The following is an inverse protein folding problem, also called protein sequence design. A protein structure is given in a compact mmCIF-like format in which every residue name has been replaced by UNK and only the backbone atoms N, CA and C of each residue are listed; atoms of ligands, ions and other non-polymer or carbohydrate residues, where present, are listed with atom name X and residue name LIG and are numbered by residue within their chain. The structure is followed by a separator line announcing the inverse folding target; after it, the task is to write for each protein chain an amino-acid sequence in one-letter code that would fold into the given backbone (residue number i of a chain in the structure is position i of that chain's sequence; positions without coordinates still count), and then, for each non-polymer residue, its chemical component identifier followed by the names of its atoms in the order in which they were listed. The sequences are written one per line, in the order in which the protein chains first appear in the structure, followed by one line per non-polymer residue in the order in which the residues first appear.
data_IF_646015392199
#
_entry.id   IF_646015392199
#
_cell.length_a   1.000
_cell.length_b   1.000
_cell.length_c   1.000
_cell.angle_alpha   90.00
_cell.angle_beta   90.00
_cell.angle_gamma   90.00
#
_symmetry.space_group_name_H-M   'P 1'
#
loop_
_entity.id
_entity.type
_entity.pdbx_description
1 polymer ?
#
# COMPACT_ATOMS: atom_id res chain seq x y z
N UNK A 1 7.12 10.96 40.91
CA UNK A 1 7.57 9.72 39.98
C UNK A 1 8.37 10.23 38.78
N UNK A 2 9.52 9.75 39.01
CA UNK A 2 10.69 9.83 37.46
C UNK A 2 10.20 9.36 36.49
N UNK A 3 10.07 10.17 35.21
CA UNK A 3 9.54 9.66 33.92
C UNK A 3 10.83 8.84 33.56
N UNK A 4 11.06 7.18 33.45
CA UNK A 4 11.62 6.42 32.93
C UNK A 4 11.89 6.80 31.51
N UNK A 5 13.04 7.86 30.63
CA UNK A 5 13.09 8.08 29.28
C UNK A 5 12.72 6.96 28.96
N UNK A 6 11.57 6.90 28.18
CA UNK A 6 10.82 5.75 27.08
C UNK A 6 11.82 6.08 25.95
N UNK A 7 12.66 4.79 25.46
CA UNK A 7 13.86 4.72 24.15
C UNK A 7 12.81 4.64 23.20
N UNK A 8 13.59 5.82 22.08
CA UNK A 8 13.08 6.33 20.96
C UNK A 8 12.61 4.98 20.06
N UNK A 9 11.30 5.25 19.89
CA UNK A 9 10.57 3.84 18.40
C UNK A 9 11.50 4.62 17.57
N UNK A 10 11.81 5.41 16.61
CA UNK A 10 12.67 5.52 15.81
C UNK A 10 13.69 6.22 15.72
N UNK A 11 14.81 6.39 15.11
CA UNK A 11 15.74 7.52 14.97
C UNK A 11 15.99 7.67 13.35
N UNK A 12 15.91 9.01 13.17
CA UNK A 12 16.10 10.20 11.84
C UNK A 12 17.79 10.38 11.54
N UNK A 13 18.18 10.20 10.75
CA UNK A 13 20.13 10.16 10.73
C UNK A 13 19.96 11.21 9.47
N UNK A 14 20.67 12.09 9.39
CA UNK A 14 20.84 13.29 8.54
C UNK A 14 22.39 12.66 8.17
N UNK A 15 21.95 12.15 6.69
CA UNK A 15 23.16 11.92 5.85
C UNK A 15 23.98 13.25 5.83
N UNK A 16 25.36 13.46 6.28
CA UNK A 16 26.07 14.88 6.55
C UNK A 16 26.94 14.77 5.42
N UNK A 17 27.64 13.53 5.46
CA UNK A 17 28.56 13.85 3.49
C UNK A 17 27.73 13.67 2.67
N UNK A 18 26.74 12.87 2.39
CA UNK A 18 26.18 13.87 1.13
C UNK A 18 25.32 15.19 1.08
N UNK A 19 24.36 15.22 2.43
CA UNK A 19 24.35 16.97 2.24
C UNK A 19 25.34 18.04 1.64
N UNK A 20 26.39 17.70 2.23
CA UNK A 20 27.80 18.66 2.15
C UNK A 20 27.77 18.93 0.73
N UNK A 21 28.14 17.30 0.19
CA UNK A 21 28.38 17.61 -1.24
C UNK A 21 27.35 18.00 -2.11
N UNK A 22 26.17 17.59 -1.73
CA UNK A 22 25.00 18.45 -2.76
C UNK A 22 24.78 19.47 -2.99
N UNK A 23 24.60 20.14 -1.43
CA UNK A 23 24.77 21.63 -1.38
C UNK A 23 25.97 22.21 -2.23
N UNK A 24 27.03 21.53 -1.93
CA UNK A 24 28.30 22.18 -2.60
C UNK A 24 28.58 22.22 -3.94
N UNK A 25 27.78 21.30 -4.55
CA UNK A 25 27.39 21.02 -6.12
C UNK A 25 26.45 22.00 -6.56
N UNK A 26 25.28 21.62 -6.00
CA UNK A 26 24.03 22.67 -5.99
C UNK A 26 24.88 24.30 -6.36
N UNK A 27 25.53 24.73 -5.42
CA UNK A 27 26.04 26.27 -5.08
C UNK A 27 27.09 26.31 -6.10
N UNK A 28 28.03 25.49 -6.94
CA UNK A 28 28.79 25.39 -7.93
C UNK A 28 28.09 25.46 -9.25
N UNK A 29 27.24 24.64 -9.63
CA UNK A 29 26.70 24.45 -10.67
C UNK A 29 25.82 25.81 -11.10
N UNK A 30 25.02 26.33 -9.83
CA UNK A 30 24.41 27.43 -9.96
C UNK A 30 25.20 28.44 -10.74
N UNK A 31 26.60 28.92 -10.37
CA UNK A 31 27.48 29.75 -10.56
C UNK A 31 27.81 29.51 -12.09
N UNK A 32 27.77 27.99 -12.28
CA UNK A 32 28.20 27.67 -13.80
C UNK A 32 26.88 28.19 -14.67
N UNK A 33 25.61 28.10 -14.15
CA UNK A 33 24.59 28.14 -15.22
C UNK A 33 24.38 29.62 -15.32
N UNK A 34 24.52 30.39 -14.14
CA UNK A 34 24.44 31.67 -14.00
C UNK A 34 25.45 32.57 -15.09
N UNK A 35 26.64 32.31 -15.09
CA UNK A 35 27.93 32.41 -16.06
C UNK A 35 27.14 31.98 -17.37
N UNK A 36 26.71 31.12 -17.61
CA UNK A 36 26.31 30.72 -19.13
C UNK A 36 25.29 31.59 -19.44
N UNK A 37 24.07 31.30 -18.44
CA UNK A 37 22.94 32.70 -19.29
C UNK A 37 23.72 34.55 -19.54
N UNK A 38 24.44 34.74 -18.32
CA UNK A 38 25.38 35.81 -18.92
C UNK A 38 25.85 35.60 -20.27
N UNK A 39 26.66 35.00 -20.70
CA UNK A 39 27.33 34.90 -21.92
C UNK A 39 26.01 34.71 -23.28
N UNK A 40 25.10 33.77 -23.02
CA UNK A 40 24.04 33.55 -23.96
C UNK A 40 23.22 34.47 -24.36
N UNK A 41 22.84 36.08 -22.75
CA UNK A 41 22.14 36.70 -23.10
C UNK A 41 23.35 38.20 -23.65
N UNK A 42 24.67 37.99 -23.35
CA UNK A 42 25.24 39.04 -23.98
C UNK A 42 25.70 38.91 -25.79
N UNK A 43 25.92 37.66 -26.03
CA UNK A 43 25.76 36.96 -27.59
C UNK A 43 24.69 37.36 -28.12
N UNK A 44 23.04 36.77 -27.65
CA UNK A 44 22.38 37.43 -28.26
C UNK A 44 22.07 39.19 -28.51
N UNK A 45 22.34 39.69 -27.45
CA UNK A 45 21.95 40.81 -27.65
C UNK A 45 23.55 41.93 -29.16
N UNK A 46 24.52 41.43 -29.03
CA UNK A 46 25.53 40.83 -29.92
C UNK A 46 24.48 40.79 -31.55
N UNK A 47 24.21 39.54 -31.37
CA UNK A 47 23.64 39.38 -32.60
C UNK A 47 22.73 40.05 -33.15
N UNK A 48 21.87 40.37 -32.20
CA UNK A 48 20.45 41.55 -32.57
C UNK A 48 21.09 42.67 -33.02
N UNK A 49 22.09 43.16 -32.39
CA UNK A 49 23.07 44.21 -32.90
C UNK A 49 23.33 44.84 -33.71
N UNK A 50 24.41 43.73 -34.67
CA UNK A 50 24.69 42.95 -35.42
C UNK A 50 23.86 42.54 -36.87
N UNK A 51 22.67 42.96 -36.59
CA UNK A 51 21.13 41.91 -37.74
C UNK A 51 21.70 40.62 -37.81
N UNK A 52 22.61 39.90 -37.60
CA UNK A 52 21.90 38.21 -37.89
C UNK A 52 21.18 37.37 -38.15
N UNK A 53 20.60 37.55 -38.73
CA UNK A 53 18.89 37.31 -38.46
C UNK A 53 19.10 35.69 -39.18
N UNK A 54 20.55 34.52 -39.51
CA UNK A 54 20.20 33.59 -39.39
C UNK A 54 20.93 33.02 -38.28
N UNK A 55 21.80 33.24 -37.09
CA UNK A 55 21.72 32.99 -36.30
C UNK A 55 20.89 33.63 -34.53
N UNK A 56 20.27 34.21 -34.98
CA UNK A 56 19.24 34.52 -34.10
C UNK A 56 18.13 33.60 -33.55
N UNK A 57 17.65 32.89 -34.53
CA UNK A 57 17.20 31.62 -34.31
C UNK A 57 17.61 30.67 -33.55
N UNK A 58 18.68 29.51 -33.69
CA UNK A 58 19.22 28.99 -33.58
C UNK A 58 19.63 28.95 -31.92
N UNK A 59 20.22 30.98 -31.97
CA UNK A 59 20.43 31.03 -30.24
C UNK A 59 19.56 31.16 -29.45
N UNK A 60 18.26 31.74 -29.68
CA UNK A 60 16.94 32.08 -29.39
C UNK A 60 16.15 30.22 -28.63
N UNK A 61 16.68 29.22 -29.41
CA UNK A 61 16.49 27.93 -29.45
C UNK A 61 16.63 27.69 -27.86
N UNK A 62 18.27 27.35 -28.33
CA UNK A 62 19.29 27.25 -27.33
C UNK A 62 19.25 27.90 -26.20
N UNK A 63 18.83 29.15 -25.87
CA UNK A 63 19.16 29.52 -24.81
C UNK A 63 17.00 29.22 -24.13
N UNK A 64 16.16 28.98 -24.54
CA UNK A 64 15.32 28.69 -24.13
C UNK A 64 15.42 27.11 -23.72
N UNK A 65 15.63 26.22 -24.39
CA UNK A 65 16.64 24.99 -23.85
C UNK A 65 17.13 24.74 -22.69
N UNK A 66 18.25 25.73 -22.44
CA UNK A 66 18.80 25.93 -21.45
C UNK A 66 17.64 26.38 -19.86
N UNK A 67 17.18 27.13 -20.43
CA UNK A 67 16.28 27.80 -19.42
C UNK A 67 15.63 26.60 -18.72
N UNK A 68 15.18 25.65 -19.65
CA UNK A 68 13.87 24.76 -19.29
C UNK A 68 14.99 23.44 -18.43
N UNK A 69 15.76 23.12 -19.06
CA UNK A 69 16.67 22.52 -18.15
C UNK A 69 16.95 22.88 -16.96
N UNK A 70 17.47 24.07 -16.94
CA UNK A 70 18.13 25.06 -15.94
C UNK A 70 16.45 25.21 -14.66
N UNK A 71 16.03 24.94 -15.07
CA UNK A 71 14.51 25.20 -14.14
C UNK A 71 14.31 23.64 -13.67
N UNK A 72 13.98 22.51 -14.85
CA UNK A 72 14.41 21.05 -14.43
C UNK A 72 15.05 20.78 -13.21
N UNK A 73 16.30 21.37 -13.53
CA UNK A 73 17.35 20.94 -12.69
C UNK A 73 17.07 21.43 -11.31
N UNK A 74 16.68 23.06 -11.06
CA UNK A 74 15.92 23.28 -10.03
C UNK A 74 15.49 22.88 -9.37
N UNK A 75 14.25 22.42 -9.79
CA UNK A 75 13.32 21.77 -9.12
C UNK A 75 14.18 20.48 -8.50
N UNK A 76 14.54 19.53 -8.84
CA UNK A 76 15.48 18.41 -8.50
C UNK A 76 16.25 18.93 -7.53
N UNK A 77 16.57 19.73 -7.32
CA UNK A 77 17.83 20.16 -6.04
C UNK A 77 17.03 20.01 -5.01
N UNK A 78 15.88 20.30 -4.80
CA UNK A 78 14.77 20.02 -3.73
C UNK A 78 14.86 18.69 -2.61
N UNK A 79 14.83 17.74 -3.89
CA UNK A 79 15.13 16.03 -3.96
C UNK A 79 16.75 15.37 -3.11
N UNK A 80 17.35 16.71 -2.68
CA UNK A 80 18.94 16.50 -2.49
C UNK A 80 19.40 17.30 -1.28
N UNK A 81 18.96 18.30 -1.15
CA UNK A 81 18.89 19.34 -0.32
C UNK A 81 18.85 18.56 1.22
N UNK A 82 18.31 17.28 1.87
CA UNK A 82 18.42 16.91 3.13
C UNK A 82 18.44 15.42 3.14
N UNK A 83 18.98 14.74 2.31
CA UNK A 83 19.16 13.43 2.44
C UNK A 83 18.98 12.85 3.87
N UNK A 84 17.95 12.42 4.53
CA UNK A 84 17.80 11.43 5.87
C UNK A 84 17.76 10.01 5.45
N UNK A 85 18.02 8.96 6.52
CA UNK A 85 17.53 7.88 6.46
C UNK A 85 17.25 7.72 7.97
N UNK A 86 16.03 6.85 7.97
CA UNK A 86 15.38 6.54 8.95
C UNK A 86 15.22 4.80 9.82
N UNK A 87 15.66 4.91 10.69
CA UNK A 87 15.86 3.24 11.51
C UNK A 87 14.57 3.29 12.29
N UNK A 88 14.05 1.92 11.70
CA UNK A 88 12.82 1.62 13.52
C UNK A 88 13.40 0.71 14.44
N UNK A 89 13.04 0.50 15.10
CA UNK A 89 13.02 -0.29 16.59
C UNK A 89 11.46 -1.06 17.18
N UNK A 90 11.15 -1.86 15.93
CA UNK A 90 9.97 -2.29 16.67
C UNK A 90 9.65 -3.44 17.88
N UNK A 91 10.56 -3.77 18.39
CA UNK A 91 11.16 -4.37 19.59
C UNK A 91 10.93 -3.64 20.62
N UNK A 92 10.84 -2.37 20.54
CA UNK A 92 10.55 -1.35 21.96
C UNK A 92 9.15 -0.59 21.95
N UNK A 93 8.40 -1.51 20.54
CA UNK A 93 6.59 -1.49 20.68
C UNK A 93 5.83 -1.44 21.67
N UNK A 94 4.90 -0.61 21.96
CA UNK A 94 4.03 -1.89 23.26
C UNK A 94 3.69 -3.35 22.87
N UNK A 95 3.77 -3.89 24.08
CA UNK A 95 2.78 -4.94 23.49
C UNK A 95 1.85 -4.97 22.67
N UNK A 96 1.49 -6.69 22.23
CA UNK A 96 0.95 -6.66 21.16
C UNK A 96 -0.89 -6.25 21.44
N UNK A 97 -1.42 -6.56 22.39
CA UNK A 97 -2.72 -6.11 23.11
C UNK A 97 -2.63 -4.41 23.17
N UNK A 98 -2.00 -3.47 22.97
CA UNK A 98 -1.81 -2.01 22.61
C UNK A 98 -1.77 -2.09 20.93
N UNK A 99 -1.27 -2.39 20.07
CA UNK A 99 -1.43 -2.45 19.25
C UNK A 99 -2.50 -1.87 18.26
N UNK A 100 -2.76 -1.33 17.13
CA UNK A 100 -4.00 -0.84 16.46
C UNK A 100 -4.18 -2.22 15.79
N UNK A 101 -5.76 -2.02 15.11
CA UNK A 101 -5.73 -3.01 13.98
C UNK A 101 -5.40 -2.31 13.08
N UNK A 102 -5.37 -3.24 11.81
CA UNK A 102 -4.91 -3.21 10.50
C UNK A 102 -5.08 -3.73 9.24
N UNK A 103 -5.83 -2.73 8.59
CA UNK A 103 -6.95 -3.43 7.35
C UNK A 103 -5.56 -4.00 6.23
N UNK A 104 -5.64 -4.61 5.21
CA UNK A 104 -4.09 -4.54 4.22
C UNK A 104 -5.27 -4.78 2.97
N UNK A 105 -5.54 -3.97 2.00
CA UNK A 105 -5.99 -3.95 0.34
C UNK A 105 -5.44 -4.20 0.03
N UNK A 106 -5.79 -5.23 -1.14
CA UNK A 106 -4.81 -5.73 -2.04
C UNK A 106 -6.09 -6.09 -3.48
N UNK A 107 -5.17 -4.97 -4.64
CA UNK A 107 -6.52 -5.17 -5.97
C UNK A 107 -6.09 -5.44 -7.02
N UNK A 108 -6.72 -6.55 -7.28
CA UNK A 108 -6.46 -7.19 -8.69
C UNK A 108 -7.63 -7.26 -10.06
N UNK A 109 -6.72 -7.15 -10.71
CA UNK A 109 -7.86 -6.21 -12.28
C UNK A 109 -8.43 -7.18 -12.76
N UNK A 110 -7.73 -8.52 -13.13
CA UNK A 110 -8.56 -10.00 -13.91
C UNK A 110 -7.26 -11.08 -14.24
N UNK A 111 -8.26 -11.93 -13.95
CA UNK A 111 -7.02 -13.12 -14.29
C UNK A 111 -6.17 -13.22 -15.59
N UNK A 112 -6.99 -12.65 -16.37
CA UNK A 112 -5.89 -12.55 -17.69
C UNK A 112 -4.43 -11.80 -17.73
N UNK A 113 -4.98 -10.56 -17.16
CA UNK A 113 -3.55 -9.50 -17.06
C UNK A 113 -2.22 -10.36 -15.51
N UNK A 114 -3.29 -10.09 -14.86
CA UNK A 114 -2.63 -10.68 -13.57
C UNK A 114 -2.73 -12.02 -13.07
N UNK A 115 -1.85 -12.98 -13.15
CA UNK A 115 -2.03 -14.52 -13.00
C UNK A 115 -2.48 -14.71 -11.27
N UNK A 116 -3.73 -15.64 -11.48
CA UNK A 116 -4.41 -16.04 -9.86
C UNK A 116 -3.11 -16.17 -8.95
N UNK A 117 -2.56 -17.26 -9.46
CA UNK A 117 -1.08 -17.96 -8.49
C UNK A 117 -0.58 -16.76 -7.88
N UNK A 118 -0.17 -15.76 -8.49
CA UNK A 118 0.41 -14.27 -8.12
C UNK A 118 -0.31 -13.77 -7.47
N UNK A 119 -1.47 -13.38 -7.39
CA UNK A 119 -2.26 -12.58 -6.79
C UNK A 119 -2.89 -13.27 -5.17
N UNK A 120 -2.28 -14.38 -5.28
CA UNK A 120 -2.44 -15.45 -4.08
C UNK A 120 -1.23 -15.32 -3.01
N UNK A 121 -0.04 -15.66 -3.70
CA UNK A 121 0.98 -15.14 -3.17
C UNK A 121 0.84 -14.70 -2.30
N UNK A 122 0.73 -13.15 -3.23
CA UNK A 122 0.91 -11.68 -2.28
C UNK A 122 -0.48 -11.68 -1.04
N UNK A 123 -1.70 -12.19 -1.40
CA UNK A 123 -2.73 -12.46 -0.33
C UNK A 123 -1.86 -13.29 0.98
N UNK A 124 -1.39 -14.62 0.74
CA UNK A 124 -0.43 -15.51 2.22
C UNK A 124 0.56 -15.07 2.51
N UNK A 125 0.82 -14.29 1.59
CA UNK A 125 2.19 -13.20 2.17
C UNK A 125 1.98 -11.91 3.00
N UNK A 126 0.63 -11.49 2.80
CA UNK A 126 -0.33 -10.28 3.59
C UNK A 126 -0.81 -11.16 4.70
N UNK A 127 -1.23 -12.67 4.64
CA UNK A 127 -1.83 -13.02 6.23
C UNK A 127 -0.42 -13.42 7.28
N UNK A 128 0.77 -13.41 6.53
CA UNK A 128 1.94 -14.26 7.26
C UNK A 128 2.48 -12.78 7.72
N UNK A 129 2.36 -11.25 7.50
CA UNK A 129 2.73 -10.48 8.21
C UNK A 129 3.02 -10.71 9.68
N UNK A 130 4.04 -10.14 10.81
CA UNK A 130 4.32 -10.29 11.75
C UNK A 130 3.15 -9.51 12.69
N UNK A 131 2.61 -9.61 13.23
CA UNK A 131 1.28 -8.53 13.40
C UNK A 131 0.30 -9.96 14.48
N UNK A 132 -0.36 -9.26 15.79
CA UNK A 132 -1.40 -10.01 16.48
C UNK A 132 -2.41 -10.46 14.70
N UNK A 133 -2.99 -11.64 15.10
CA UNK A 133 -4.39 -11.88 13.87
C UNK A 133 -5.29 -11.68 14.19
N UNK A 134 -5.93 -11.20 15.29
CA UNK A 134 -7.25 -10.52 15.85
C UNK A 134 -7.48 -9.18 15.51
N UNK A 135 -6.01 -8.42 14.63
CA UNK A 135 -5.81 -7.37 14.85
C UNK A 135 -5.63 -6.90 13.13
N UNK A 136 -5.02 -8.40 12.20
CA UNK A 136 -5.05 -7.78 10.80
C UNK A 136 -6.34 -8.01 9.77
N UNK A 137 -6.37 -7.69 9.02
CA UNK A 137 -7.53 -8.06 8.17
C UNK A 137 -6.89 -7.80 6.32
N UNK A 138 -7.29 -9.10 5.82
CA UNK A 138 -6.57 -9.37 4.39
C UNK A 138 -8.12 -8.69 3.43
N UNK A 139 -7.87 -7.78 2.52
CA UNK A 139 -8.87 -7.68 1.97
C UNK A 139 -8.76 -7.94 0.68
N UNK A 140 -8.92 -8.67 -0.70
CA UNK A 140 -8.83 -8.59 -1.63
C UNK A 140 -10.02 -8.21 -2.56
N UNK A 141 -9.65 -7.21 -3.12
CA UNK A 141 -10.68 -6.57 -4.22
C UNK A 141 -10.29 -7.15 -5.63
N UNK A 142 -11.20 -7.51 -6.37
CA UNK A 142 -11.02 -8.23 -7.48
C UNK A 142 -12.54 -7.00 -8.32
N UNK A 143 -11.75 -6.23 -8.73
CA UNK A 143 -12.17 -5.44 -10.46
C UNK A 143 -12.87 -6.54 -11.31
N UNK A 144 -12.32 -7.65 -11.96
CA UNK A 144 -12.76 -8.76 -13.02
C UNK A 144 -14.45 -9.55 -12.22
N UNK A 145 -14.75 -9.49 -10.55
CA UNK A 145 -15.75 -10.39 -10.73
C UNK A 145 -15.54 -11.65 -11.29
N UNK A 146 -14.12 -12.33 -10.95
CA UNK A 146 -14.25 -13.02 -11.71
C UNK A 146 -14.18 -14.51 -10.82
N UNK A 147 -15.13 -15.56 -11.30
CA UNK A 147 -15.28 -17.19 -10.57
C UNK A 147 -14.31 -17.64 -10.32
N UNK A 148 -12.95 -17.97 -11.07
CA UNK A 148 -11.54 -18.15 -10.94
C UNK A 148 -10.92 -17.19 -10.10
N UNK A 149 -10.86 -15.97 -9.90
CA UNK A 149 -10.00 -15.53 -8.59
C UNK A 149 -11.38 -16.02 -7.22
N UNK A 150 -12.40 -15.91 -7.69
CA UNK A 150 -13.09 -16.31 -6.16
C UNK A 150 -12.70 -17.41 -5.38
N UNK A 151 -12.75 -18.39 -6.62
CA UNK A 151 -12.21 -20.20 -5.94
C UNK A 151 -10.74 -19.94 -5.66
N UNK A 152 -9.84 -19.26 -6.16
CA UNK A 152 -9.09 -19.16 -6.04
C UNK A 152 -8.05 -18.72 -4.79
N UNK A 153 -9.07 -17.84 -4.39
CA UNK A 153 -9.23 -17.58 -2.98
C UNK A 153 -9.41 -18.32 -1.70
N UNK A 154 -10.62 -18.87 -2.04
CA UNK A 154 -11.06 -20.34 -1.21
C UNK A 154 -9.71 -21.32 -1.22
N UNK A 155 -8.93 -21.51 -2.21
CA UNK A 155 -8.20 -22.65 -2.11
C UNK A 155 -6.71 -21.64 -1.61
N UNK A 156 -6.24 -20.25 -1.60
CA UNK A 156 -5.16 -19.56 -0.54
C UNK A 156 -5.55 -19.49 0.78
N UNK A 157 -6.98 -19.12 0.97
CA UNK A 157 -7.17 -19.09 2.62
C UNK A 157 -6.42 -20.93 3.23
N UNK A 158 -7.17 -22.19 2.19
CA UNK A 158 -6.97 -23.38 2.92
C UNK A 158 -5.47 -23.58 3.31
N UNK A 159 -4.67 -23.30 2.49
CA UNK A 159 -3.41 -23.53 2.13
C UNK A 159 -2.71 -22.55 3.19
N UNK A 160 -2.93 -21.34 3.53
CA UNK A 160 -2.72 -20.22 4.39
C UNK A 160 -2.70 -20.95 5.83
N UNK A 161 -3.57 -21.77 6.32
CA UNK A 161 -3.70 -22.63 7.54
C UNK A 161 -2.88 -22.90 8.12
N UNK A 162 -1.92 -23.76 7.09
CA UNK A 162 -0.49 -24.74 6.86
C UNK A 162 0.54 -23.80 7.23
N UNK A 163 0.37 -22.22 6.00
CA UNK A 163 1.92 -21.63 5.84
C UNK A 163 2.07 -20.78 7.20
N UNK A 164 0.95 -19.94 7.51
CA UNK A 164 0.94 -19.02 8.51
C UNK A 164 1.70 -19.62 9.80
N UNK A 165 1.21 -20.51 10.12
CA UNK A 165 1.85 -21.15 11.38
C UNK A 165 2.99 -21.39 11.31
N UNK A 166 3.24 -22.04 10.10
CA UNK A 166 4.82 -21.99 9.72
C UNK A 166 5.92 -21.00 10.00
N UNK A 167 5.16 -20.09 9.00
CA UNK A 167 6.20 -18.77 9.14
C UNK A 167 6.13 -18.27 10.28
N UNK A 168 4.91 -18.34 11.44
CA UNK A 168 5.72 -17.94 12.72
C UNK A 168 6.40 -19.19 13.42
N UNK A 169 6.29 -20.17 13.29
CA UNK A 169 6.70 -20.94 14.11
C UNK A 169 8.18 -21.16 13.78
N UNK A 170 8.98 -21.00 12.47
CA UNK A 170 10.19 -21.03 12.05
C UNK A 170 10.97 -19.43 11.73
N UNK A 171 9.78 -18.03 12.04
CA UNK A 171 10.46 -16.68 11.60
C UNK A 171 11.09 -16.34 10.45
N UNK A 172 9.77 -17.06 9.29
CA UNK A 172 10.42 -17.35 7.90
C UNK A 172 10.94 -15.87 7.62
N UNK A 173 11.81 -15.64 6.90
CA UNK A 173 11.72 -14.15 6.59
C UNK A 173 11.26 -13.40 5.47
N UNK A 174 10.97 -14.70 4.29
CA UNK A 174 10.25 -14.28 3.38
C UNK A 174 8.73 -14.48 3.08
N UNK A 175 7.87 -14.02 3.72
CA UNK A 175 6.55 -14.52 3.90
C UNK A 175 5.96 -15.31 2.28
N UNK A 176 6.27 -14.65 1.45
CA UNK A 176 5.74 -15.17 0.32
C UNK A 176 6.14 -16.22 -0.45
N UNK A 177 5.30 -17.32 -0.51
CA UNK A 177 5.56 -18.58 -0.98
C UNK A 177 6.47 -19.29 -2.04
N UNK A 178 6.02 -18.50 -3.28
CA UNK A 178 6.97 -18.73 -4.46
C UNK A 178 7.91 -18.11 -3.98
N UNK A 179 8.45 -17.00 -3.54
CA UNK A 179 9.50 -16.09 -3.42
C UNK A 179 10.96 -17.28 -2.13
N UNK A 180 9.69 -18.02 -1.27
CA UNK A 180 10.41 -18.72 -0.08
C UNK A 180 11.06 -19.69 -1.25
N UNK A 181 10.63 -20.28 -1.75
CA UNK A 181 11.19 -21.50 -2.50
C UNK A 181 11.75 -21.56 -3.73
N UNK A 182 11.75 -20.11 -3.97
CA UNK A 182 12.44 -20.05 -4.99
C UNK A 182 14.32 -19.64 -5.01
N UNK A 183 14.29 -19.20 -3.73
CA UNK A 183 15.79 -18.98 -3.62
C UNK A 183 16.31 -20.30 -2.50
N UNK A 184 17.56 -20.60 -2.95
CA UNK A 184 18.26 -21.50 -2.33
C UNK A 184 18.47 -21.54 -1.19
N UNK A 185 18.24 -20.30 -0.47
CA UNK A 185 18.67 -20.75 1.56
C UNK A 185 17.88 -20.80 1.83
N UNK A 186 18.79 -21.81 2.16
CA UNK A 186 18.86 -23.20 2.84
C UNK A 186 18.91 -22.71 4.80
N UNK A 187 19.16 -21.70 4.40
CA UNK A 187 19.31 -20.87 6.01
C UNK A 187 18.42 -19.98 6.47
N UNK A 188 17.41 -21.14 7.39
CA UNK A 188 17.23 -20.47 8.54
C UNK A 188 17.07 -19.25 8.95
N UNK A 189 17.05 -18.86 9.86
CA UNK A 189 17.04 -17.04 10.35
C UNK A 189 18.27 -17.20 11.48
N UNK A 190 18.89 -18.66 11.20
CA UNK A 190 20.68 -18.24 12.36
C UNK A 190 21.81 -19.37 11.46
N UNK A 191 20.82 -19.80 10.37
CA UNK A 191 21.95 -21.05 10.53
C UNK A 191 22.55 -21.97 11.71
N UNK A 192 21.71 -22.37 12.73
CA UNK A 192 22.12 -22.88 13.49
C UNK A 192 20.44 -24.16 13.71
N UNK A 193 21.17 -25.28 12.58
CA UNK A 193 20.91 -26.52 12.90
C UNK A 193 19.68 -26.44 12.67
N UNK A 194 19.24 -26.66 11.48
CA UNK A 194 17.74 -27.42 11.00
C UNK A 194 17.65 -28.62 11.96
N UNK A 195 16.44 -28.30 12.65
CA UNK A 195 16.12 -29.72 13.40
C UNK A 195 15.17 -30.57 12.31
N UNK A 196 15.46 -32.20 12.29
CA UNK A 196 15.01 -33.07 11.41
C UNK A 196 13.31 -32.53 11.07
N UNK A 197 12.99 -32.13 12.27
CA UNK A 197 11.08 -31.16 12.31
C UNK A 197 10.77 -30.52 11.65
N UNK A 198 11.93 -29.51 10.87
CA UNK A 198 11.95 -28.11 9.67
C UNK A 198 12.04 -29.23 8.84
N UNK A 199 13.25 -29.79 8.55
CA UNK A 199 13.40 -30.45 7.02
C UNK A 199 12.21 -30.94 6.70
N UNK A 200 11.33 -31.97 7.62
CA UNK A 200 9.95 -32.73 7.01
C UNK A 200 8.95 -31.81 6.96
N UNK A 201 8.68 -31.03 8.14
CA UNK A 201 7.46 -30.00 7.45
C UNK A 201 7.92 -29.09 6.48
N UNK A 202 9.24 -28.16 6.32
CA UNK A 202 8.77 -27.84 5.07
C UNK A 202 8.97 -28.44 3.75
N UNK A 203 9.19 -30.06 3.80
CA UNK A 203 9.05 -30.38 2.82
C UNK A 203 8.03 -30.87 2.49
N UNK A 204 6.40 -31.06 3.20
CA UNK A 204 5.32 -31.48 3.44
C UNK A 204 4.83 -29.78 2.95
N UNK A 205 5.08 -28.98 3.48
CA UNK A 205 4.72 -27.83 2.91
C UNK A 205 4.63 -27.29 1.44
N UNK A 206 6.28 -27.51 0.89
CA UNK A 206 6.24 -27.23 -0.23
C UNK A 206 5.39 -28.36 -1.18
N UNK A 207 5.17 -29.64 -0.72
CA UNK A 207 3.61 -30.53 -1.71
C UNK A 207 2.65 -29.99 -1.36
N UNK A 208 2.11 -29.30 -0.43
CA UNK A 208 0.99 -28.64 -0.64
C UNK A 208 0.89 -27.53 -1.05
N UNK A 209 2.45 -26.56 -1.19
CA UNK A 209 1.93 -25.32 -2.05
C UNK A 209 1.99 -26.42 -3.86
N UNK A 210 2.83 -27.04 -3.80
CA UNK A 210 2.66 -27.23 -5.82
C UNK A 210 1.05 -27.77 -6.01
N UNK A 211 0.61 -28.66 -4.96
CA UNK A 211 -0.70 -28.85 -4.80
C UNK A 211 -1.81 -28.33 -4.82
N UNK A 212 -1.49 -26.64 -4.19
CA UNK A 212 -2.01 -25.83 -4.67
C UNK A 212 -2.18 -24.93 -5.78
N UNK A 213 -0.75 -24.77 -6.22
CA UNK A 213 -0.84 -24.44 -7.70
C UNK A 213 -1.49 -25.23 -8.62
N UNK A 214 -1.01 -26.08 -8.82
CA UNK A 214 -2.00 -27.35 -9.82
C UNK A 214 -3.49 -26.75 -9.59
N UNK A 215 -3.95 -26.96 -7.93
CA UNK A 215 -5.78 -26.86 -8.20
C UNK A 215 -5.77 -25.32 -8.78
N UNK A 216 -5.14 -24.33 -8.28
CA UNK A 216 -5.31 -22.91 -9.59
C UNK A 216 -5.54 -23.44 -10.66
N UNK A 217 -4.41 -23.63 -10.92
CA UNK A 217 -4.16 -23.43 -12.65
C UNK A 217 -5.47 -23.86 -12.91
N UNK A 218 -5.86 -25.15 -12.33
CA UNK A 218 -7.28 -26.64 -12.76
C UNK A 218 -8.26 -25.69 -12.88
N UNK A 219 -8.60 -24.98 -11.61
CA UNK A 219 -9.74 -23.84 -11.58
C UNK A 219 -9.88 -22.79 -12.94
N UNK A 220 -8.41 -22.52 -13.50
CA UNK A 220 -8.56 -21.22 -14.46
C UNK A 220 -8.97 -22.30 -15.67
N UNK A 221 -8.23 -22.74 -16.02
CA UNK A 221 -8.79 -23.18 -17.27
C UNK A 221 -10.25 -24.19 -17.33
N UNK A 222 -10.97 -24.53 -15.82
CA UNK A 222 -12.24 -25.16 -16.21
C UNK A 222 -13.10 -23.85 -16.15
N UNK A 223 -12.53 -22.72 -15.72
CA UNK A 223 -13.22 -21.35 -16.06
C UNK A 223 -13.67 -20.46 -16.87
N UNK A 224 -14.19 -20.24 -17.54
CA UNK A 224 -13.67 -19.44 -18.84
C UNK A 224 -13.70 -17.74 -18.00
N UNK A 225 -12.20 -17.57 -18.49
CA UNK A 225 -11.58 -16.17 -17.55
C UNK A 225 -12.48 -14.81 -18.60
N UNK A 226 -14.07 -14.61 -18.60
CA UNK A 226 -14.09 -13.86 -19.14
C UNK A 226 -15.07 -13.33 -17.55
N UNK A 227 -14.62 -11.63 -18.09
CA UNK A 227 -14.67 -10.55 -16.93
C UNK A 227 -15.98 -10.16 -17.59
N UNK A 228 -17.02 -10.16 -16.31
CA UNK A 228 -18.69 -9.74 -16.47
C UNK A 228 -17.94 -7.89 -16.87
N UNK A 229 -18.90 -7.46 -17.56
CA UNK A 229 -18.18 -5.70 -17.38
C UNK A 229 -20.04 -5.24 -16.42
N UNK A 230 -20.68 -6.66 -15.64
CA UNK A 230 -22.14 -6.48 -15.59
C UNK A 230 -22.60 -7.38 -14.78
N UNK A 231 -22.02 -7.09 -13.19
CA UNK A 231 -22.69 -8.25 -12.23
C UNK A 231 -22.81 -7.24 -10.51
N UNK A 232 -23.50 -8.06 -9.51
CA UNK A 232 -23.98 -7.29 -8.20
C UNK A 232 -22.84 -7.51 -7.95
N UNK A 233 -22.56 -6.50 -6.61
CA UNK A 233 -21.65 -6.40 -5.75
C UNK A 233 -21.57 -8.27 -4.98
N UNK A 234 -20.38 -8.57 -4.96
CA UNK A 234 -19.77 -9.45 -4.44
C UNK A 234 -19.22 -9.81 -2.71
N UNK A 235 -19.22 -9.47 -1.61
CA UNK A 235 -18.51 -9.36 -0.49
C UNK A 235 -18.79 -10.78 0.54
N UNK A 236 -17.45 -11.67 0.68
CA UNK A 236 -17.83 -12.73 1.79
C UNK A 236 -16.45 -12.79 2.57
N UNK A 237 -17.00 -13.00 3.34
CA UNK A 237 -15.86 -13.18 4.55
C UNK A 237 -15.55 -14.54 4.19
N UNK A 238 -14.22 -15.52 3.92
CA UNK A 238 -13.10 -16.33 3.72
C UNK A 238 -13.08 -17.06 4.91
N UNK A 239 -13.99 -17.89 5.51
CA UNK A 239 -14.18 -19.04 6.69
C UNK A 239 -14.15 -20.55 6.56
N UNK A 240 -14.23 -21.05 7.54
CA UNK A 240 -14.59 -22.76 7.41
C UNK A 240 -16.26 -22.70 7.53
N UNK A 241 -16.93 -23.24 6.71
CA UNK A 241 -18.69 -23.40 7.42
C UNK A 241 -18.84 -24.19 8.86
N UNK A 242 -17.75 -24.26 9.12
CA UNK A 242 -17.83 -24.69 11.11
C UNK A 242 -17.27 -24.17 11.67
N UNK A 243 -16.71 -22.66 11.73
CA UNK A 243 -16.36 -22.33 12.64
C UNK A 243 -17.01 -21.35 13.77
N UNK A 244 -18.24 -21.14 13.42
CA UNK A 244 -19.09 -20.39 14.82
C UNK A 244 -19.25 -20.67 15.66
N UNK A 245 -17.90 -20.51 16.39
CA UNK A 245 -17.76 -20.14 17.73
C UNK A 245 -16.56 -19.94 18.40
N UNK A 246 -15.38 -19.79 17.69
CA UNK A 246 -13.91 -19.64 17.97
C UNK A 246 -13.62 -17.99 18.38
N UNK A 247 -14.02 -18.03 19.91
CA UNK A 247 -13.74 -16.64 20.29
C UNK A 247 -12.50 -15.53 19.11
N UNK A 248 -13.00 -14.42 19.12
CA UNK A 248 -11.28 -13.89 18.08
C UNK A 248 -10.32 -13.61 18.43
N UNK A 249 -9.82 -13.76 20.05
CA UNK A 249 -8.70 -13.50 20.44
C UNK A 249 -7.83 -15.36 20.15
N UNK A 250 -8.60 -16.61 19.55
CA UNK A 250 -7.90 -17.69 19.59
C UNK A 250 -7.71 -17.57 18.29
N UNK A 251 -8.12 -16.91 17.14
CA UNK A 251 -7.99 -16.78 15.98
C UNK A 251 -6.36 -17.03 15.39
N UNK A 252 -5.72 -18.28 14.96
CA UNK A 252 -4.41 -18.45 14.67
C UNK A 252 -4.04 -17.51 13.21
N UNK A 253 -5.12 -17.20 12.40
CA UNK A 253 -4.90 -16.64 10.76
C UNK A 253 -5.69 -15.48 11.12
N UNK A 254 -5.53 -14.07 10.59
CA UNK A 254 -6.19 -13.39 10.24
C UNK A 254 -7.07 -13.11 9.54
N UNK A 255 -8.26 -12.51 9.07
CA UNK A 255 -9.46 -12.44 9.12
C UNK A 255 -8.89 -12.33 7.50
N UNK A 256 -10.20 -13.23 6.44
CA UNK A 256 -9.68 -12.36 4.71
C UNK A 256 -10.96 -12.57 4.30
N UNK A 257 -11.41 -11.56 3.44
CA UNK A 257 -12.22 -10.69 2.95
C UNK A 257 -12.21 -10.56 1.27
N UNK A 258 -13.32 -11.54 0.56
CA UNK A 258 -13.08 -11.10 -0.58
C UNK A 258 -14.13 -10.07 -1.07
N UNK A 259 -13.98 -8.83 -2.04
CA UNK A 259 -14.52 -8.09 -2.61
C UNK A 259 -14.78 -7.67 -3.99
N UNK A 260 -16.00 -8.00 -4.39
CA UNK A 260 -16.15 -7.67 -5.88
C UNK A 260 -17.22 -6.58 -6.05
N UNK A 261 -17.14 -5.56 -6.56
CA UNK A 261 -17.78 -4.43 -6.43
C UNK A 261 -18.69 -4.23 -6.90
N UNK A 262 -20.16 -3.73 -7.14
CA UNK A 262 -20.94 -3.68 -8.23
C UNK A 262 -20.53 -3.12 -9.65
N UNK A 263 -20.53 -3.90 -10.76
CA UNK A 263 -20.12 -3.01 -12.28
C UNK A 263 -21.54 -3.07 -12.86
N UNK A 264 -21.76 -1.98 -13.67
CA UNK A 264 -22.99 -1.82 -14.87
C UNK A 264 -21.73 -1.20 -16.18
N UNK A 265 -22.30 -1.97 -17.38
CA UNK A 265 -21.63 -0.97 -18.13
C UNK A 265 -21.80 0.46 -18.40
N UNK A 266 -22.77 1.12 -17.85
CA UNK A 266 -23.05 2.46 -17.76
C UNK A 266 -22.40 3.25 -16.62
N UNK A 267 -22.14 3.06 -15.64
CA UNK A 267 -21.27 3.71 -14.80
C UNK A 267 -20.02 3.37 -14.96
N UNK A 268 -19.20 4.77 -14.62
CA UNK A 268 -17.92 4.61 -14.87
C UNK A 268 -17.43 3.87 -13.60
N UNK A 269 -16.62 3.38 -13.49
CA UNK A 269 -15.45 2.35 -12.41
C UNK A 269 -14.42 3.17 -11.92
N UNK A 270 -13.78 4.40 -12.49
CA UNK A 270 -12.54 4.69 -11.73
C UNK A 270 -11.55 3.85 -11.33
N UNK A 271 -11.11 2.39 -12.09
CA UNK A 271 -10.19 1.33 -11.95
C UNK A 271 -9.75 1.06 -10.52
N UNK A 272 -8.64 1.23 -9.98
CA UNK A 272 -7.69 1.39 -9.03
C UNK A 272 -8.58 1.95 -7.59
N UNK A 273 -8.91 3.35 -8.00
CA UNK A 273 -9.01 4.04 -6.94
C UNK A 273 -10.75 4.13 -6.69
N UNK A 274 -11.35 4.02 -7.49
CA UNK A 274 -12.63 3.35 -7.05
C UNK A 274 -12.54 1.86 -6.64
N UNK A 275 -11.77 0.78 -6.84
CA UNK A 275 -11.73 -0.33 -5.77
C UNK A 275 -11.37 -0.16 -4.52
N UNK A 276 -10.48 1.00 -4.23
CA UNK A 276 -9.90 1.26 -2.79
C UNK A 276 -10.56 1.95 -2.37
N UNK A 277 -11.46 2.75 -2.59
CA UNK A 277 -13.00 3.31 -2.43
C UNK A 277 -13.87 2.43 -2.09
N UNK A 278 -13.70 1.32 -2.34
CA UNK A 278 -15.26 0.71 -1.80
C UNK A 278 -14.76 -0.09 -0.90
N UNK A 279 -13.27 -0.58 -1.09
CA UNK A 279 -12.43 -1.34 -0.04
C UNK A 279 -12.50 -0.71 1.16
N UNK A 280 -12.30 0.70 1.23
CA UNK A 280 -12.62 1.51 2.53
C UNK A 280 -14.15 1.75 3.36
N UNK A 281 -14.96 1.94 2.12
CA UNK A 281 -16.57 1.93 3.20
C UNK A 281 -16.81 0.21 3.29
N UNK A 282 -16.63 -0.84 2.68
CA UNK A 282 -16.65 -2.11 3.51
C UNK A 282 -15.70 -2.73 4.51
N UNK A 283 -14.31 -2.01 4.50
CA UNK A 283 -13.56 -2.74 5.72
C UNK A 283 -13.98 -1.62 6.74
N UNK A 284 -14.80 -0.33 6.89
CA UNK A 284 -15.09 0.66 8.01
C UNK A 284 -16.44 0.09 8.78
N UNK A 285 -17.09 -1.17 7.78
CA UNK A 285 -18.21 -1.80 8.51
C UNK A 285 -17.96 -3.05 8.81
N UNK A 286 -16.96 -3.74 8.12
CA UNK A 286 -15.91 -4.98 8.84
C UNK A 286 -15.05 -4.64 10.44
N UNK A 287 -13.93 -4.38 9.58
CA UNK A 287 -13.23 -4.54 10.87
C UNK A 287 -13.13 -3.01 11.42
N UNK A 288 -13.09 -2.00 10.49
CA UNK A 288 -12.84 -0.57 10.84
C UNK A 288 -11.81 -0.30 11.35
N UNK A 289 -10.39 -0.62 10.83
CA UNK A 289 -8.88 -0.49 11.36
C UNK A 289 -8.83 0.92 11.14
N UNK A 290 -7.79 1.41 11.94
CA UNK A 290 -7.37 3.08 11.78
C UNK A 290 -6.23 3.22 10.67
N UNK A 291 -5.35 2.14 11.06
CA UNK A 291 -4.58 2.12 9.70
C UNK A 291 -4.70 1.32 8.95
N UNK A 292 -4.04 1.42 7.73
CA UNK A 292 -4.55 0.72 6.22
C UNK A 292 -3.11 0.38 5.43
N UNK A 293 -2.76 -0.91 5.08
CA UNK A 293 -1.59 -1.17 4.07
C UNK A 293 -2.13 -1.26 2.49
N UNK A 294 -1.96 -0.87 1.58
CA UNK A 294 -2.12 -0.82 0.27
C UNK A 294 -1.34 -1.22 -0.63
N UNK A 295 -1.57 -2.74 -1.23
CA UNK A 295 -0.55 -3.08 -2.09
C UNK A 295 -1.28 -3.53 -3.81
N UNK A 296 -0.48 -3.28 -4.58
CA UNK A 296 -0.44 -4.38 -5.61
C UNK A 296 -0.22 -5.47 -5.39
N UNK A 297 -1.03 -6.13 -6.69
CA UNK A 297 -1.24 -7.81 -6.33
C UNK A 297 -0.05 -8.74 -6.56
N UNK A 298 1.02 -7.83 -7.52
CA UNK A 298 2.49 -8.42 -7.21
C UNK A 298 3.16 -7.75 -6.65
N UNK A 299 2.92 -7.20 -5.23
CA UNK A 299 3.96 -6.66 -4.31
C UNK A 299 3.74 -7.39 -2.94
N UNK A 300 4.71 -8.53 -2.95
CA UNK A 300 4.57 -9.15 -1.41
C UNK A 300 5.18 -8.53 -0.86
N UNK A 301 5.35 -8.93 0.64
CA UNK A 301 6.11 -8.47 1.79
C UNK A 301 7.23 -9.40 1.73
N UNK A 302 8.28 -8.51 1.78
CA UNK A 302 9.78 -9.38 1.52
C UNK A 302 10.04 -9.41 3.17
N UNK A 303 9.68 -8.33 4.01
CA UNK A 303 10.08 -8.13 5.68
C UNK A 303 8.47 -8.74 6.30
N UNK A 304 8.18 -9.39 6.89
CA UNK A 304 7.02 -9.39 7.53
C UNK A 304 6.73 -8.65 9.05
N UNK A 305 7.86 -7.96 9.35
CA UNK A 305 7.89 -6.73 10.52
C UNK A 305 7.63 -5.95 10.04
N UNK A 306 7.64 -5.41 8.99
CA UNK A 306 6.86 -4.10 8.36
C UNK A 306 5.92 -3.75 8.68
N UNK A 307 4.96 -4.38 9.09
CA UNK A 307 3.18 -3.46 9.99
C UNK A 307 3.83 -3.01 11.39
N UNK A 308 5.07 -3.36 12.00
CA UNK A 308 5.29 -3.22 13.30
C UNK A 308 5.95 -2.10 13.43
N UNK A 309 7.38 -2.10 11.78
CA UNK A 309 8.07 -0.63 11.47
C UNK A 309 7.12 0.58 10.97
N UNK A 310 6.43 -0.17 10.88
CA UNK A 310 5.13 1.48 10.46
C UNK A 310 4.69 1.85 11.68
N UNK A 311 4.44 1.18 11.99
CA UNK A 311 3.93 1.29 13.57
C UNK A 311 4.72 2.08 14.71
N UNK A 312 5.97 2.09 14.76
CA UNK A 312 6.93 3.02 15.32
C UNK A 312 6.86 4.12 15.15
N UNK A 313 6.55 4.72 14.03
CA UNK A 313 6.74 6.11 13.44
C UNK A 313 5.32 6.71 13.97
N UNK A 314 4.00 5.75 14.07
CA UNK A 314 2.62 5.58 13.82
C UNK A 314 2.55 5.84 15.58
N UNK A 315 3.07 5.20 16.47
CA UNK A 315 2.95 5.30 17.88
C UNK A 315 4.03 6.65 18.16
N UNK A 316 4.79 7.27 17.34
CA UNK A 316 5.65 8.43 18.16
C UNK A 316 4.72 9.37 18.30
N UNK A 317 4.82 10.27 19.63
CA UNK A 317 3.47 10.54 20.11
C UNK A 317 3.95 12.66 19.62
N UNK A 318 5.08 12.85 18.79
CA UNK A 318 5.47 13.76 18.18
C UNK A 318 5.23 13.63 16.55
N UNK A 319 5.67 12.64 16.12
CA UNK A 319 5.70 12.50 14.63
C UNK A 319 4.24 12.31 14.12
N UNK A 320 3.24 10.89 14.78
CA UNK A 320 1.83 11.17 14.48
C UNK A 320 1.08 11.61 14.17
N UNK A 321 1.11 12.58 14.98
CA UNK A 321 0.14 14.06 14.64
C UNK A 321 -0.13 14.89 13.08
N UNK A 322 1.20 14.60 13.04
CA UNK A 322 1.83 15.10 11.54
C UNK A 322 2.13 14.11 10.36
N UNK A 323 1.78 12.56 10.76
CA UNK A 323 2.08 11.80 9.68
C UNK A 323 0.86 11.18 9.20
N UNK A 324 0.64 11.34 7.78
CA UNK A 324 -0.26 10.91 6.77
C UNK A 324 -0.37 9.37 6.69
N UNK A 325 1.23 8.97 6.50
CA UNK A 325 1.29 7.92 5.85
C UNK A 325 2.82 7.46 6.09
N UNK A 326 3.23 6.21 6.03
CA UNK A 326 4.50 5.86 5.94
C UNK A 326 4.78 4.79 4.72
N UNK A 327 5.42 5.37 3.73
CA UNK A 327 5.91 4.81 2.51
C UNK A 327 6.89 3.89 2.21
N UNK A 328 6.69 2.70 1.79
CA UNK A 328 7.95 2.13 1.82
C UNK A 328 8.55 2.06 0.24
N UNK A 329 9.71 1.90 0.20
CA UNK A 329 10.15 1.68 -1.64
C UNK A 329 9.76 0.26 -1.84
N UNK A 330 9.56 0.46 -3.74
CA UNK A 330 8.91 -0.83 -4.24
C UNK A 330 10.47 -1.72 -4.51
N UNK A 331 10.66 -3.00 -4.18
CA UNK A 331 11.82 -3.34 -4.67
C UNK A 331 11.04 -4.63 -5.82
N UNK A 332 11.76 -4.25 -6.59
CA UNK A 332 11.43 -5.40 -7.49
C UNK A 332 12.22 -6.82 -7.68
N UNK A 333 11.09 -7.54 -8.32
CA UNK A 333 12.18 -8.97 -8.37
C UNK A 333 12.55 -8.85 -9.98
N UNK A 334 13.53 -10.49 -9.91
CA UNK A 334 13.86 -11.11 -11.81
C UNK A 334 14.45 -10.30 -12.47
N UNK A 335 15.34 -9.36 -11.79
CA UNK A 335 15.81 -8.24 -12.88
C UNK A 335 17.26 -8.81 -13.02
N UNK A 336 17.78 -8.59 -14.44
CA UNK A 336 18.43 -9.07 -15.03
C UNK A 336 20.15 -8.29 -14.27
N UNK A 337 21.30 -9.04 -14.55
CA UNK A 337 22.24 -8.70 -13.68
C UNK A 337 22.61 -6.94 -14.27
N UNK A 338 22.42 -7.19 -15.60
CA UNK A 338 23.01 -5.72 -16.22
C UNK A 338 22.25 -4.59 -16.27
N UNK A 339 21.03 -4.87 -15.84
CA UNK A 339 20.03 -4.02 -15.77
C UNK A 339 19.62 -2.40 -16.40
N UNK A 340 20.25 -2.91 -17.68
CA UNK A 340 19.93 -1.83 -18.63
C UNK A 340 18.79 -0.78 -18.35
N UNK A 341 17.24 -1.39 -18.18
CA UNK A 341 16.65 0.25 -17.79
C UNK A 341 16.56 0.26 -16.58
N UNK A 342 17.21 0.08 -15.50
CA UNK A 342 17.07 0.69 -14.11
C UNK A 342 16.09 -0.11 -13.64
N UNK A 343 15.65 -0.92 -13.75
CA UNK A 343 14.35 -1.70 -13.21
C UNK A 343 14.32 -1.25 -11.98
N UNK A 344 15.50 -1.84 -11.20
CA UNK A 344 15.96 -0.99 -9.89
C UNK A 344 15.50 0.35 -8.98
N UNK A 345 15.03 0.98 -10.08
CA UNK A 345 14.71 2.47 -9.65
C UNK A 345 15.56 3.35 -9.33
N UNK A 346 17.31 3.05 -8.81
CA UNK A 346 17.74 3.22 -7.94
C UNK A 346 17.87 4.75 -7.92
N UNK A 347 17.70 5.60 -8.96
CA UNK A 347 17.52 7.22 -8.62
C UNK A 347 16.54 7.29 -8.27
N UNK A 348 15.30 7.17 -8.12
CA UNK A 348 14.28 7.46 -7.41
C UNK A 348 14.28 7.25 -5.98
N UNK A 349 14.85 5.83 -5.55
CA UNK A 349 14.47 5.56 -4.72
C UNK A 349 15.90 6.38 -3.46
N UNK A 350 16.88 6.89 -4.09
CA UNK A 350 17.72 8.13 -3.72
C UNK A 350 17.32 9.04 -3.23
N UNK A 351 16.38 9.86 -3.96
CA UNK A 351 15.88 11.05 -3.93
C UNK A 351 14.63 11.06 -3.24
N UNK A 352 14.19 10.19 -2.65
CA UNK A 352 13.14 9.72 -1.31
C UNK A 352 13.50 10.24 -0.05
N UNK A 353 15.04 9.67 -0.28
CA UNK A 353 15.65 10.40 1.40
C UNK A 353 15.70 11.63 1.21
N UNK A 354 15.93 12.20 0.38
CA UNK A 354 16.28 14.16 0.24
C UNK A 354 14.71 14.59 0.73
N UNK A 355 13.76 13.72 -0.16
CA UNK A 355 11.88 14.11 0.22
C UNK A 355 11.76 14.02 1.32
N UNK A 356 12.06 13.06 1.92
CA UNK A 356 11.79 12.79 3.45
C UNK A 356 12.62 13.77 4.25
N UNK A 357 13.72 14.42 4.30
CA UNK A 357 14.18 15.24 4.94
C UNK A 357 13.66 16.92 4.59
N UNK A 358 12.60 16.87 4.15
CA UNK A 358 12.16 17.72 3.63
C UNK A 358 10.44 17.95 4.52
N UNK A 359 9.66 17.15 3.74
CA UNK A 359 7.84 16.99 4.18
C UNK A 359 7.56 15.72 3.72
N UNK A 360 8.35 14.40 3.27
CA UNK A 360 7.88 13.02 2.71
C UNK A 360 7.91 12.85 1.50
N UNK A 361 8.00 11.65 0.88
CA UNK A 361 8.40 11.09 -0.21
C UNK A 361 6.67 10.71 -0.48
N UNK A 362 6.71 10.88 -1.92
CA UNK A 362 5.31 10.95 -2.83
C UNK A 362 4.44 9.45 -2.21
N UNK A 363 3.50 9.68 -2.19
CA UNK A 363 2.74 7.83 -2.36
C UNK A 363 2.65 7.47 -3.26
N UNK A 364 3.30 6.37 -4.01
CA UNK A 364 3.82 5.65 -4.99
C UNK A 364 2.79 4.72 -5.64
N UNK A 365 1.21 4.68 -4.87
CA UNK A 365 0.14 3.62 -5.58
C UNK A 365 0.36 2.48 -4.79
N UNK A 366 1.61 1.55 -4.01
CA UNK A 366 1.28 0.66 -3.25
C UNK A 366 2.60 0.24 -2.03
N UNK A 367 2.25 -0.10 -1.14
CA UNK A 367 3.60 -0.47 0.00
C UNK A 367 3.50 0.61 0.83
N UNK A 368 2.84 0.84 1.41
CA UNK A 368 2.31 2.35 1.98
C UNK A 368 1.50 1.45 3.64
N UNK A 369 1.84 2.14 4.53
CA UNK A 369 0.82 2.28 5.75
C UNK A 369 0.10 3.93 5.66
N UNK A 370 -1.34 3.71 5.81
CA UNK A 370 -1.59 4.95 5.56
C UNK A 370 -2.94 4.97 7.14
N UNK A 371 -3.22 6.21 7.75
CA UNK A 371 -4.19 6.37 8.90
C UNK A 371 -5.62 6.75 7.66
N UNK A 372 -6.41 6.12 7.80
CA UNK A 372 -7.22 5.99 7.39
C UNK A 372 -8.37 7.52 7.89
N UNK A 373 -8.26 8.07 8.96
CA UNK A 373 -8.22 9.56 8.86
C UNK A 373 -7.86 10.32 8.04
N UNK A 374 -6.87 10.38 7.52
CA UNK A 374 -6.04 10.96 6.57
C UNK A 374 -6.31 10.71 5.31
N UNK A 375 -7.07 9.54 5.08
CA UNK A 375 -7.12 8.84 3.89
C UNK A 375 -8.84 9.21 3.20
N UNK A 376 -9.77 9.09 4.25
CA UNK A 376 -11.09 9.41 4.03
C UNK A 376 -10.86 10.96 4.78
N UNK A 377 -9.73 11.93 5.25
CA UNK A 377 -10.49 13.23 5.02
C UNK A 377 -11.29 13.76 6.64
N UNK A 378 -11.25 12.69 7.07
CA UNK A 378 -12.38 12.94 8.40
C UNK A 378 -11.56 13.81 9.66
N UNK A 379 -10.13 14.24 9.57
CA UNK A 379 -9.89 14.72 10.51
C UNK A 379 -10.09 16.56 10.40
N UNK A 380 -11.03 17.03 9.48
CA UNK A 380 -11.68 18.19 9.15
C UNK A 380 -13.27 17.96 9.86
N UNK A 381 -13.73 17.11 10.20
CA UNK A 381 -14.36 16.70 11.03
C UNK A 381 -14.71 16.79 12.44
N UNK A 382 -13.85 16.91 12.89
CA UNK A 382 -13.53 16.91 15.00
C UNK A 382 -14.33 17.53 15.54
N UNK A 383 -15.26 18.57 15.27
CA UNK A 383 -16.10 19.31 16.29
C UNK A 383 -17.48 19.44 15.41
N UNK A 384 -18.65 19.15 15.89
CA UNK A 384 -19.73 20.01 16.21
C UNK A 384 -20.73 19.65 14.31
N UNK A 385 -20.02 18.90 13.84
CA UNK A 385 -20.92 18.78 12.44
C UNK A 385 -21.66 17.83 11.86
N UNK A 386 -22.69 18.77 11.57
CA UNK A 386 -23.94 18.75 11.07
C UNK A 386 -23.60 17.16 10.25
N UNK A 387 -24.69 16.11 10.73
CA UNK A 387 -24.70 14.58 10.33
C UNK A 387 -25.46 14.86 8.56
N UNK A 388 -25.99 16.04 8.61
CA UNK A 388 -26.48 16.04 6.90
C UNK A 388 -25.58 16.70 6.07
N UNK A 389 -24.08 16.94 6.89
CA UNK A 389 -23.16 17.89 6.17
C UNK A 389 -22.43 15.98 5.63
N UNK A 390 -22.33 15.19 7.19
CA UNK A 390 -21.72 13.95 6.74
C UNK A 390 -21.93 13.00 5.60
N UNK A 391 -23.84 13.21 5.74
CA UNK A 391 -24.16 12.35 4.62
C UNK A 391 -23.82 13.39 2.92
N UNK A 392 -23.77 14.25 2.86
CA UNK A 392 -23.42 14.99 1.52
C UNK A 392 -22.03 14.23 1.19
N UNK A 393 -21.13 14.39 2.63
CA UNK A 393 -19.83 13.73 1.98
C UNK A 393 -19.60 12.62 1.68
N UNK A 394 -20.23 11.45 2.49
CA UNK A 394 -19.58 10.22 2.72
C UNK A 394 -20.64 9.47 2.43
N UNK A 395 -22.12 9.78 2.12
CA UNK A 395 -23.25 8.51 1.27
C UNK A 395 -24.10 8.68 2.01
N UNK A 396 -25.58 8.03 1.82
CA UNK A 396 -26.80 7.60 2.70
C UNK A 396 -26.84 6.95 3.49
N UNK A 397 -25.86 5.92 3.78
CA UNK A 397 -25.68 4.82 4.72
C UNK A 397 -25.35 5.66 6.21
N UNK A 398 -26.82 5.51 7.30
CA UNK A 398 -26.23 6.00 8.46
C UNK A 398 -25.47 5.13 9.07
N UNK A 399 -25.39 4.17 9.08
CA UNK A 399 -24.86 2.56 10.02
C UNK A 399 -22.95 3.01 9.36
N UNK A 400 -22.56 3.53 8.08
CA UNK A 400 -21.02 3.84 7.57
C UNK A 400 -20.79 5.13 8.45
N UNK A 401 -21.46 6.24 8.41
CA UNK A 401 -21.14 7.21 9.04
C UNK A 401 -21.29 7.03 10.21
N UNK A 402 -21.95 6.53 10.88
CA UNK A 402 -21.45 6.27 12.72
C UNK A 402 -20.63 5.13 13.01
N UNK A 403 -20.25 4.76 12.03
CA UNK A 403 -18.44 3.62 11.97
C UNK A 403 -17.41 4.85 12.06
N UNK A 404 -17.65 5.54 11.18
CA UNK A 404 -16.76 6.66 10.53
C UNK A 404 -16.37 7.57 11.75
N UNK A 405 -17.40 7.84 12.22
CA UNK A 405 -17.50 9.03 13.38
C UNK A 405 -17.06 8.85 14.56
N UNK A 406 -15.57 9.79 15.05
CA UNK A 406 -15.33 9.59 16.50
C UNK A 406 -15.67 9.19 17.19
N UNK A 407 -16.87 9.78 17.05
CA UNK A 407 -18.08 9.99 18.34
C UNK A 407 -18.58 8.25 18.63
N UNK A 408 -18.17 7.22 18.11
CA UNK A 408 -18.23 6.11 18.31
C UNK A 408 -17.04 4.92 18.61
N UNK A 409 -16.08 5.15 19.33
CA UNK A 409 -15.55 4.13 19.72
C UNK A 409 -16.43 2.91 19.67
N UNK A 410 -16.82 2.44 18.97
CA UNK A 410 -17.25 1.03 19.18
C UNK A 410 -16.45 -0.12 19.28
N UNK A 411 -15.89 -0.36 20.16
CA UNK A 411 -15.65 -1.70 20.46
C UNK A 411 -16.30 -2.83 19.85
N UNK A 412 -16.51 -3.11 18.74
CA UNK A 412 -17.16 -4.55 17.62
C UNK A 412 -16.63 -5.47 18.12
N UNK A 413 -17.04 -6.27 19.49
CA UNK A 413 -16.92 -7.17 19.85
C UNK A 413 -18.17 -7.69 18.97
N UNK A 414 -17.83 -8.30 17.97
CA UNK A 414 -18.53 -9.45 17.32
C UNK A 414 -19.51 -10.10 18.31
N UNK A 415 -21.11 -9.83 19.02
CA UNK A 415 -21.61 -9.97 19.30
C UNK A 415 -22.69 -10.66 18.26
N UNK A 416 -22.25 -12.13 18.42
CA UNK A 416 -22.71 -13.18 16.78
C UNK A 416 -24.06 -13.31 16.78
N UNK A 417 -24.85 -11.96 16.69
CA UNK A 417 -26.16 -11.83 16.52
C UNK A 417 -26.68 -10.45 16.46
N UNK A 418 -26.37 -9.87 15.15
CA UNK A 418 -26.51 -8.70 14.47
C UNK A 418 -27.22 -9.05 13.45
N UNK A 419 -28.02 -9.52 13.40
CA UNK A 419 -29.03 -10.00 12.10
C UNK A 419 -28.43 -9.77 10.78
N UNK A 420 -27.43 -10.60 9.87
CA UNK A 420 -26.61 -11.19 8.96
C UNK A 420 -27.23 -10.31 7.94
N UNK A 421 -28.71 -10.49 7.36
CA UNK A 421 -29.30 -9.62 6.35
C UNK A 421 -28.88 -8.13 6.66
N UNK A 422 -28.82 -7.31 7.27
CA UNK A 422 -29.00 -6.16 7.52
C UNK A 422 -27.94 -5.41 7.28
N UNK A 423 -26.52 -6.03 7.57
CA UNK A 423 -25.30 -6.00 7.20
C UNK A 423 -25.11 -6.30 5.65
N UNK A 424 -25.45 -7.40 5.35
CA UNK A 424 -25.27 -8.01 3.99
C UNK A 424 -25.90 -6.93 3.27
N UNK A 425 -26.95 -6.48 3.61
CA UNK A 425 -27.56 -5.01 2.99
C UNK A 425 -26.96 -3.98 2.58
N UNK A 426 -26.58 -3.52 3.53
CA UNK A 426 -25.64 -2.32 4.40
C UNK A 426 -24.14 -2.66 3.12
N UNK A 427 -23.41 -3.63 3.12
CA UNK A 427 -22.49 -4.14 2.29
C UNK A 427 -22.64 -3.60 0.73
N UNK A 428 -23.42 -4.54 0.68
CA UNK A 428 -24.27 -4.28 -0.87
C UNK A 428 -24.21 -3.05 -1.35
N UNK A 429 -25.26 -2.25 -0.82
CA UNK A 429 -25.07 -0.68 -1.03
C UNK A 429 -23.96 -0.29 -0.65
N UNK A 430 -22.86 -0.06 0.04
CA UNK A 430 -21.53 0.79 0.14
C UNK A 430 -20.77 -0.13 -1.09
N UNK A 431 -20.66 -1.06 -1.67
CA UNK A 431 -20.27 -1.46 -2.75
C UNK A 431 -21.60 -1.47 -4.25
N UNK A 432 -22.07 -1.01 -4.40
CA UNK A 432 -22.54 -0.48 -5.25
C UNK A 432 -21.69 0.68 -6.18
N UNK A 433 -22.16 0.82 -6.99
CA UNK A 433 -21.77 1.50 -8.32
C UNK A 433 -21.71 2.88 -8.52
N UNK A 434 -22.98 3.01 -7.50
CA UNK A 434 -24.09 4.36 -7.59
C UNK A 434 -24.01 5.57 -6.53
N UNK A 435 -23.26 4.48 -5.50
CA UNK A 435 -22.80 4.99 -4.22
C UNK A 435 -22.64 6.28 -4.16
N UNK A 436 -21.64 6.59 -4.91
CA UNK A 436 -20.85 7.82 -5.17
C UNK A 436 -21.31 8.90 -5.95
N UNK A 437 -22.33 8.95 -6.36
CA UNK A 437 -22.71 10.06 -7.47
C UNK A 437 -23.12 11.28 -6.87
N UNK A 438 -23.93 11.47 -6.01
CA UNK A 438 -24.09 12.75 -5.08
C UNK A 438 -23.39 13.01 -4.01
N UNK A 439 -22.37 12.34 -3.73
CA UNK A 439 -21.04 12.32 -2.61
C UNK A 439 -20.02 13.45 -2.86
N UNK A 440 -18.91 13.39 -1.79
CA UNK A 440 -17.65 13.55 -2.24
C UNK A 440 -16.56 12.48 -1.84
N UNK A 441 -16.84 11.32 -2.30
CA UNK A 441 -16.45 10.34 -2.85
C UNK A 441 -15.41 10.30 -3.78
N UNK A 442 -14.10 10.00 -3.94
CA UNK A 442 -12.95 10.38 -5.37
C UNK A 442 -12.72 11.72 -5.48
N UNK A 443 -13.72 12.88 -4.94
CA UNK A 443 -13.11 14.28 -5.34
C UNK A 443 -12.64 15.36 -4.52
N UNK A 444 -13.20 14.95 -3.00
CA UNK A 444 -12.54 15.85 -1.72
C UNK A 444 -12.38 14.85 -0.91
N UNK A 445 -12.88 14.01 -0.82
CA UNK A 445 -13.05 12.30 0.45
C UNK A 445 -12.56 11.61 -0.34
N UNK A 446 -11.69 10.29 0.13
CA UNK A 446 -10.73 9.64 -0.10
C UNK A 446 -9.95 9.24 -1.29
N UNK A 447 -9.29 8.12 -2.15
CA UNK A 447 -8.98 8.25 -3.10
C UNK A 447 -9.77 8.76 -4.43
N UNK A 448 -8.80 10.14 -4.63
CA UNK A 448 -9.36 10.86 -6.13
C UNK A 448 -9.21 10.50 -7.14
N UNK A 449 -10.29 10.34 -7.74
CA UNK A 449 -10.96 9.98 -9.44
C UNK A 449 -10.40 11.25 -10.34
N UNK A 450 -9.63 10.49 -10.77
CA UNK A 450 -8.91 10.96 -11.72
C UNK A 450 -8.59 10.08 -13.53
N UNK A 451 -8.75 10.99 -14.41
CA UNK A 451 -8.75 10.16 -15.53
C UNK A 451 -7.45 10.77 -16.31
N UNK A 452 -6.98 9.09 -16.08
CA UNK A 452 -5.39 9.19 -17.02
C UNK A 452 -5.58 9.12 -18.53
N UNK A 453 -5.69 10.64 -19.42
CA UNK A 453 -5.80 10.78 -20.21
C UNK A 453 -4.70 10.08 -21.08
#
# INVERSE_FOLDING_TARGET
MESSATLPLHVCHVKKTELVINRLHAFLHGIALLSLFYYRITSLADIIRNRDNTLLLPHVLILISELILSFIWLLSQAAKWKPVARKTYPERLPGDEKLPSIDVFICTADPNKEPCVKVMNTVISALALDYPPHKLHVYLSDDGGSVATFRAIKQAWKFSKLWVPFCKKYKVKIACPEAYFLTDDESGPDGKFQSNEFIVEKKEIETRYAEFKEIVAKIIADTSISVSKDHPPMIEVIDDANDDGIDSNQREIPLLVYVAREKRPSHPHHFKAGALNVLLRVSAMISNSPYILVLDCDMYCNDPSSARQAMCFHFDHELSPKLGFVQFPQKFYNINETDINDGQQRSVWSKWEGLDGIMGPILSGTCFYIKREALCGTQKFREDVDFIKLKKCFGSSNEFIKSISIYHKRNYQIEHKFRENKVEEELQLLASCSYDDDTKWGKEASCIYFIIL
#
